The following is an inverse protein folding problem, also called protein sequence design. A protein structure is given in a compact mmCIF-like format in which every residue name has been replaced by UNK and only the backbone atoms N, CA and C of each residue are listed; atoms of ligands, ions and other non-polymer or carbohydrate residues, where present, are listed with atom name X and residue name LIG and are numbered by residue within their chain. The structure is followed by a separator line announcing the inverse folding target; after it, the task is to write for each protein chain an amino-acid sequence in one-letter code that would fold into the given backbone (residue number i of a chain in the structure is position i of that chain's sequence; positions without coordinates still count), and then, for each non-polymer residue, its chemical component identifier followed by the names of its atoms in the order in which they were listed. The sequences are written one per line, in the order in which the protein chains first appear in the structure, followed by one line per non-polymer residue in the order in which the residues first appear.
data_IF_143097960869
#
_entry.id   IF_143097960869
#
_cell.length_a   1.000
_cell.length_b   1.000
_cell.length_c   1.000
_cell.angle_alpha   90.00
_cell.angle_beta   90.00
_cell.angle_gamma   90.00
#
_symmetry.space_group_name_H-M   'P 1'
#
loop_
_entity.id
_entity.type
_entity.pdbx_description
1 polymer ?
#
# COMPACT_ATOMS: atom_id res chain seq x y z
N UNK A 1 -1.63 -8.90 0.54
CA UNK A 1 -0.41 -8.30 -0.02
C UNK A 1 -0.18 -8.93 -1.76
N UNK A 2 -0.82 -10.26 -2.16
CA UNK A 2 -0.27 -10.32 -3.44
C UNK A 2 -1.65 -9.83 -4.78
N UNK A 3 -2.92 -9.28 -3.84
CA UNK A 3 -3.70 -8.11 -4.56
C UNK A 3 -2.83 -6.85 -4.66
N UNK A 4 -2.30 -6.03 -4.23
CA UNK A 4 -1.14 -4.74 -3.47
C UNK A 4 -0.52 -5.13 -4.92
N UNK A 5 0.08 -6.49 -5.16
CA UNK A 5 1.19 -6.38 -6.01
C UNK A 5 0.70 -6.71 -7.65
N UNK A 6 -0.53 -7.33 -7.39
CA UNK A 6 -1.02 -7.25 -8.82
C UNK A 6 -1.86 -6.05 -9.54
N UNK A 7 -2.18 -5.44 -8.50
CA UNK A 7 -2.51 -3.59 -8.47
C UNK A 7 -1.42 -2.69 -8.89
N UNK A 8 -0.14 -2.50 -7.98
CA UNK A 8 0.92 -2.11 -8.58
C UNK A 8 1.59 -2.41 -9.48
N UNK A 9 1.42 -3.85 -10.36
CA UNK A 9 1.60 -3.79 -11.38
C UNK A 9 1.05 -3.31 -12.46
N UNK A 10 -0.60 -3.16 -12.73
CA UNK A 10 -1.07 -2.87 -13.24
C UNK A 10 -1.08 -1.34 -13.77
N UNK A 11 -0.86 -0.93 -12.49
CA UNK A 11 -0.38 0.57 -11.87
C UNK A 11 0.65 1.16 -13.10
N UNK A 12 1.61 0.67 -13.07
CA UNK A 12 2.76 0.35 -13.57
C UNK A 12 2.74 0.40 -15.21
N UNK A 13 2.05 -0.55 -15.93
CA UNK A 13 1.66 -1.17 -16.70
C UNK A 13 1.06 0.17 -17.51
N UNK A 14 0.16 0.78 -17.00
CA UNK A 14 -0.61 1.78 -17.41
C UNK A 14 0.34 3.05 -17.44
N UNK A 15 1.18 3.52 -16.41
CA UNK A 15 1.91 4.98 -16.85
C UNK A 15 2.88 4.35 -17.76
N UNK A 16 3.36 3.14 -17.86
CA UNK A 16 4.03 2.94 -18.82
C UNK A 16 3.56 3.17 -20.62
N UNK A 17 2.53 2.61 -20.25
CA UNK A 17 1.54 3.24 -21.69
C UNK A 17 1.23 4.70 -22.01
N UNK A 18 1.30 5.36 -20.55
CA UNK A 18 0.86 6.72 -20.75
C UNK A 18 1.71 7.19 -21.38
N UNK A 19 3.33 6.71 -20.87
CA UNK A 19 4.64 7.50 -21.41
C UNK A 19 4.72 6.92 -22.69
N UNK A 20 4.51 5.69 -22.84
CA UNK A 20 4.63 5.34 -24.69
C UNK A 20 3.49 6.03 -25.51
N UNK A 21 2.82 6.42 -24.94
CA UNK A 21 1.32 6.94 -25.98
C UNK A 21 1.63 8.51 -26.13
N UNK A 22 2.13 9.34 -25.44
CA UNK A 22 2.35 10.76 -25.55
C UNK A 22 0.85 11.35 -26.10
N UNK A 23 -0.10 10.92 -25.69
CA UNK A 23 -1.41 11.75 -25.34
C UNK A 23 -1.94 11.70 -24.03
N UNK A 24 -2.34 12.61 -23.72
CA UNK A 24 -2.85 12.94 -22.12
C UNK A 24 -3.54 11.78 -22.19
N UNK A 25 -3.69 11.01 -21.28
CA UNK A 25 -4.92 10.09 -20.58
C UNK A 25 -6.11 10.96 -19.68
N UNK A 26 -6.67 11.14 -20.86
CA UNK A 26 -7.89 12.35 -20.37
C UNK A 26 -8.95 11.43 -20.71
N UNK A 27 -8.82 10.23 -20.34
CA UNK A 27 -10.03 9.71 -19.61
C UNK A 27 -10.64 9.53 -18.07
N UNK A 28 -11.51 11.13 -17.57
CA UNK A 28 -11.88 11.21 -16.60
C UNK A 28 -11.85 10.30 -15.94
N UNK A 29 -12.82 8.81 -16.81
CA UNK A 29 -13.39 7.78 -16.11
C UNK A 29 -12.83 6.65 -15.43
N UNK A 30 -11.16 6.38 -16.39
CA UNK A 30 -10.28 5.41 -15.99
C UNK A 30 -9.58 6.47 -14.90
N UNK A 31 -9.38 7.50 -14.35
CA UNK A 31 -8.68 7.94 -13.72
C UNK A 31 -9.35 8.38 -12.19
N UNK A 32 -10.59 8.42 -12.33
CA UNK A 32 -11.94 8.58 -11.00
C UNK A 32 -11.81 6.46 -10.89
N UNK A 33 -11.94 6.18 -11.61
CA UNK A 33 -11.97 4.44 -11.11
C UNK A 33 -10.61 3.97 -10.11
N UNK A 34 -9.47 4.62 -10.57
CA UNK A 34 -8.24 4.53 -10.29
C UNK A 34 -8.23 4.91 -8.58
N UNK A 35 -8.70 6.09 -8.96
CA UNK A 35 -8.53 6.98 -7.37
C UNK A 35 -9.77 6.11 -6.55
N UNK A 36 -10.71 5.85 -6.53
CA UNK A 36 -11.63 4.62 -6.28
C UNK A 36 -10.66 3.47 -5.56
N UNK A 37 -9.61 2.83 -6.60
CA UNK A 37 -9.37 1.58 -6.43
C UNK A 37 -7.83 1.96 -5.27
N UNK A 38 -7.01 3.19 -5.55
CA UNK A 38 -6.10 2.95 -4.13
C UNK A 38 -6.80 3.57 -2.99
N UNK A 39 -8.26 4.46 -2.78
CA UNK A 39 -8.28 4.72 -1.88
C UNK A 39 -8.80 3.31 -0.93
N UNK A 40 -9.56 2.38 -1.50
CA UNK A 40 -10.15 1.12 -0.83
C UNK A 40 -8.22 0.01 -0.64
N UNK A 41 -7.56 0.38 -1.62
CA UNK A 41 -6.54 -0.22 -1.15
C UNK A 41 -5.73 -0.11 -0.18
N UNK A 42 -5.53 1.07 -0.09
CA UNK A 42 -5.30 2.42 1.43
C UNK A 42 -5.69 1.70 2.54
N UNK A 43 -7.14 1.57 2.73
CA UNK A 43 -8.72 1.32 3.67
C UNK A 43 -7.83 -0.03 4.05
N UNK A 44 -7.74 -1.16 3.34
CA UNK A 44 -7.07 -2.90 3.13
C UNK A 44 -5.67 -2.68 3.94
N UNK A 45 -4.82 -2.34 3.30
CA UNK A 45 -3.54 -2.37 3.88
C UNK A 45 -3.67 -1.93 5.02
N UNK A 46 -4.01 -0.65 5.47
CA UNK A 46 -4.13 0.23 6.86
C UNK A 46 -4.58 -0.82 7.67
N UNK A 47 -6.02 -1.73 7.55
CA UNK A 47 -6.42 -2.39 8.16
C UNK A 47 -5.67 -3.43 8.72
N UNK A 48 -4.86 -4.47 7.87
CA UNK A 48 -4.00 -5.36 7.09
C UNK A 48 -3.00 -4.97 8.67
N UNK A 49 -2.35 -3.35 8.61
CA UNK A 49 -1.18 -3.41 9.23
C UNK A 49 -1.22 -3.39 10.62
N UNK A 50 -2.82 -2.78 11.20
CA UNK A 50 -3.04 -2.58 12.92
C UNK A 50 -3.09 -3.58 13.20
N UNK A 51 -4.04 -4.94 12.03
CA UNK A 51 -4.57 -5.89 12.53
C UNK A 51 -3.10 -6.92 12.73
N UNK A 52 -1.73 -6.53 12.04
CA UNK A 52 -0.38 -7.29 11.97
C UNK A 52 0.03 -6.67 13.19
N UNK A 53 0.24 -4.98 13.35
CA UNK A 53 0.57 -4.39 14.77
C UNK A 53 0.46 -5.07 15.87
N UNK A 54 -1.12 -5.59 16.06
CA UNK A 54 -1.94 -5.57 17.58
C UNK A 54 -1.37 -7.06 17.78
N UNK A 55 -1.28 -8.00 16.95
CA UNK A 55 -0.53 -9.68 17.23
C UNK A 55 1.18 -9.24 17.21
N UNK A 56 1.69 -8.36 16.85
CA UNK A 56 3.09 -8.18 17.18
C UNK A 56 3.03 -7.61 18.45
N UNK A 57 2.73 -6.50 19.22
CA UNK A 57 2.91 -6.14 19.99
C UNK A 57 1.87 -7.31 21.51
N UNK A 58 1.04 -7.87 21.35
CA UNK A 58 1.03 -8.93 21.78
C UNK A 58 1.87 -10.62 22.06
N UNK A 59 2.35 -11.03 20.96
CA UNK A 59 3.92 -11.59 21.01
C UNK A 59 4.69 -11.25 21.92
N UNK A 60 5.18 -10.11 21.62
CA UNK A 60 6.41 -9.21 22.40
C UNK A 60 6.09 -9.10 23.79
N UNK A 61 4.90 -8.36 23.64
CA UNK A 61 4.62 -7.69 25.55
C UNK A 61 4.13 -8.84 26.36
N UNK A 62 3.32 -9.66 25.92
CA UNK A 62 2.86 -10.65 26.64
C UNK A 62 3.15 -11.75 27.14
N UNK A 63 3.39 -12.49 25.74
CA UNK A 63 4.11 -14.16 25.61
C UNK A 63 5.61 -14.12 26.01
N UNK A 64 6.45 -13.22 26.12
CA UNK A 64 7.75 -12.89 25.98
C UNK A 64 8.37 -14.07 25.57
N UNK A 65 7.54 -14.47 24.16
CA UNK A 65 8.52 -15.74 23.58
C UNK A 65 9.60 -15.59 22.79
N UNK A 66 10.29 -14.13 22.36
CA UNK A 66 11.14 -13.70 22.21
C UNK A 66 12.60 -13.85 22.95
N UNK A 67 12.85 -15.23 23.24
CA UNK A 67 14.28 -15.81 23.55
C UNK A 67 14.58 -16.59 22.03
N UNK A 68 16.00 -16.28 22.50
CA UNK A 68 16.71 -16.61 21.72
C UNK A 68 17.27 -17.41 19.96
N UNK A 69 16.41 -18.93 20.92
CA UNK A 69 16.63 -19.95 19.98
C UNK A 69 14.62 -20.46 18.80
N UNK A 70 13.37 -19.39 19.14
CA UNK A 70 12.70 -19.93 18.86
C UNK A 70 12.00 -19.20 17.33
N UNK A 71 12.42 -17.48 17.64
CA UNK A 71 11.20 -16.71 16.79
C UNK A 71 12.13 -15.46 16.99
N UNK A 72 12.72 -14.96 15.31
CA UNK A 72 13.09 -13.42 15.44
C UNK A 72 12.22 -12.35 15.63
N UNK A 73 11.57 -11.90 16.46
CA UNK A 73 10.57 -10.96 17.33
C UNK A 73 10.88 -9.55 16.28
N UNK A 74 12.34 -9.47 16.04
CA UNK A 74 12.53 -7.95 15.64
C UNK A 74 12.58 -8.23 14.01
N UNK A 75 12.73 -9.32 13.08
CA UNK A 75 12.02 -9.46 11.54
C UNK A 75 10.33 -8.94 11.47
N UNK A 76 9.38 -9.02 12.97
CA UNK A 76 7.74 -9.05 12.52
C UNK A 76 7.39 -7.63 12.81
N UNK A 77 8.66 -7.37 13.92
CA UNK A 77 8.40 -5.58 14.08
C UNK A 77 8.69 -4.77 12.82
N UNK A 78 9.89 -5.06 12.26
CA UNK A 78 10.58 -4.34 11.03
C UNK A 78 9.31 -4.76 9.69
N UNK A 79 8.97 -5.75 9.63
CA UNK A 79 7.78 -5.77 8.70
C UNK A 79 6.62 -5.42 8.38
N UNK A 80 6.17 -5.33 9.73
CA UNK A 80 5.36 -4.25 10.07
C UNK A 80 5.63 -2.37 9.96
N UNK A 81 6.47 -2.09 10.57
CA UNK A 81 6.80 -1.10 10.05
C UNK A 81 6.74 -0.70 8.32
N UNK A 82 7.46 -1.44 7.92
CA UNK A 82 7.61 -1.86 6.64
C UNK A 82 5.95 -1.24 5.61
N UNK A 83 5.02 -2.00 6.52
CA UNK A 83 4.01 -2.29 5.75
C UNK A 83 3.02 -1.03 5.98
N UNK A 84 3.61 -0.20 7.12
CA UNK A 84 2.69 1.07 7.54
C UNK A 84 3.84 2.00 6.59
N UNK A 85 4.68 2.11 6.46
CA UNK A 85 5.56 2.71 4.89
C UNK A 85 4.83 2.95 3.56
N UNK A 86 4.73 1.29 3.38
CA UNK A 86 3.88 0.90 2.17
C UNK A 86 2.76 1.82 2.37
N UNK A 87 2.01 1.65 3.10
CA UNK A 87 0.55 2.42 3.23
C UNK A 87 0.93 4.12 2.87
N UNK A 88 1.68 4.74 4.20
CA UNK A 88 1.83 6.08 3.43
C UNK A 88 2.15 6.29 2.16
N UNK A 89 3.22 5.50 1.47
CA UNK A 89 3.30 6.13 0.24
C UNK A 89 1.83 5.54 -0.57
N UNK A 90 1.17 4.70 -0.29
CA UNK A 90 0.20 4.96 -1.45
C UNK A 90 -1.06 5.77 -1.35
N UNK A 91 -0.78 6.22 0.14
CA UNK A 91 -1.75 7.36 0.41
C UNK A 91 -1.86 8.33 -0.25
N UNK A 92 0.20 9.20 -0.25
CA UNK A 92 0.71 10.17 -1.05
C UNK A 92 0.23 10.06 -3.01
N UNK A 93 0.67 8.26 -3.05
CA UNK A 93 0.19 8.51 -4.68
C UNK A 93 -1.21 8.83 -5.18
N UNK A 94 -2.18 8.62 -4.22
CA UNK A 94 -3.87 8.95 -4.13
C UNK A 94 -4.09 10.29 -4.41
N UNK A 95 -3.07 10.96 -3.55
CA UNK A 95 -4.01 12.59 -3.53
C UNK A 95 -2.74 13.00 -4.79
N UNK A 96 -1.43 12.36 -5.10
CA UNK A 96 -0.93 13.30 -6.08
C UNK A 96 -2.01 12.77 -7.99
N UNK A 97 -2.47 11.70 -7.90
CA UNK A 97 -3.46 11.03 -8.97
C UNK A 97 -4.76 12.04 -8.72
N UNK A 98 -5.41 12.36 -7.19
CA UNK A 98 -6.33 12.91 -7.62
C UNK A 98 -6.39 14.59 -7.82
N UNK A 99 -5.03 15.26 -7.45
CA UNK A 99 -4.30 16.64 -8.27
C UNK A 99 -4.71 16.69 -9.15
N UNK A 100 -3.64 15.38 -10.25
CA UNK A 100 -4.11 15.28 -11.83
C UNK A 100 -5.31 15.54 -12.21
N UNK A 101 -6.45 14.73 -11.78
CA UNK A 101 -7.57 14.67 -12.04
C UNK A 101 -8.52 15.88 -11.79
N UNK A 102 -7.78 17.01 -10.82
CA UNK A 102 -8.75 18.62 -10.88
C UNK A 102 -8.04 19.45 -11.40
N UNK A 103 -6.43 19.19 -12.14
CA UNK A 103 -5.95 19.73 -13.04
C UNK A 103 -6.36 19.18 -14.65
N UNK A 104 -7.53 18.93 -15.17
CA UNK A 104 -7.45 18.23 -16.16
C UNK A 104 -8.71 18.71 -16.67
#
# INVERSE_FOLDING_TARGET
MGLQVVWSFGLACLDLHALRSKRSLQNPILVSLFVVGDWVTSTLSLAAACSSAGVTVLYSKDLNYCRPMHLPCSKFQIAVAFAFISWFLLAVSSIVMFRLLGAV
#
